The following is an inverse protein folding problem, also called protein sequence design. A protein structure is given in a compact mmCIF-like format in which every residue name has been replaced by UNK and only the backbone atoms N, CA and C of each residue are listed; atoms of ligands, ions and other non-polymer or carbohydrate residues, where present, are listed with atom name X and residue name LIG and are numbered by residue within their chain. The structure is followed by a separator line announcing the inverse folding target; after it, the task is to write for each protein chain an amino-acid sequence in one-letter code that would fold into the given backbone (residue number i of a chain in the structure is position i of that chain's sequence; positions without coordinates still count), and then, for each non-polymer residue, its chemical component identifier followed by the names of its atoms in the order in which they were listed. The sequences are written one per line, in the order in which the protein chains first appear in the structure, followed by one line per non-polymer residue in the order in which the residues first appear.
data_IF_018482929740
#
_entry.id   IF_018482929740
#
_cell.length_a   1.000
_cell.length_b   1.000
_cell.length_c   1.000
_cell.angle_alpha   90.00
_cell.angle_beta   90.00
_cell.angle_gamma   90.00
#
_symmetry.space_group_name_H-M   'P 1'
#
loop_
_entity.id
_entity.type
_entity.pdbx_description
1 polymer ?
#
# COMPACT_ATOMS: atom_id res chain seq x y z
N UNK A 1 -28.30 7.23 -15.70
CA UNK A 1 -27.45 7.54 -14.87
C UNK A 1 -26.43 6.80 -15.21
N UNK A 2 -25.70 7.06 -15.80
CA UNK A 2 -23.88 6.06 -15.79
C UNK A 2 -23.41 5.92 -14.95
N UNK A 3 -23.20 4.55 -14.24
CA UNK A 3 -22.11 4.34 -13.26
C UNK A 3 -20.40 4.26 -13.70
N UNK A 4 -19.82 5.49 -13.47
CA UNK A 4 -18.12 5.82 -13.66
C UNK A 4 -17.83 4.58 -12.53
N UNK A 5 -16.80 3.80 -13.64
CA UNK A 5 -16.52 2.41 -12.86
C UNK A 5 -15.29 3.02 -12.56
N UNK A 6 -14.68 3.76 -11.59
CA UNK A 6 -13.23 3.73 -10.97
C UNK A 6 -12.46 2.76 -11.02
N UNK A 7 -11.47 2.56 -12.00
CA UNK A 7 -10.03 1.88 -12.46
C UNK A 7 -9.50 1.48 -11.18
N UNK A 8 -8.88 0.23 -10.20
CA UNK A 8 -8.14 0.54 -9.25
C UNK A 8 -6.83 1.17 -9.87
N UNK A 9 -6.44 1.55 -8.17
CA UNK A 9 -4.82 2.13 -8.65
C UNK A 9 -3.79 1.73 -8.08
N UNK A 10 -2.56 0.99 -8.55
CA UNK A 10 -1.31 0.39 -8.56
C UNK A 10 -0.08 1.20 -8.02
N UNK A 11 0.16 0.98 -6.73
CA UNK A 11 1.65 2.37 -7.15
C UNK A 11 2.87 0.99 -6.60
N UNK A 12 4.12 1.22 -7.12
CA UNK A 12 5.54 0.71 -7.04
C UNK A 12 5.66 0.70 -5.85
N UNK A 13 6.93 -0.21 -5.78
CA UNK A 13 7.48 -0.33 -3.68
C UNK A 13 7.43 1.29 -3.69
N UNK A 14 8.57 1.78 -4.60
CA UNK A 14 9.35 2.32 -4.57
C UNK A 14 8.32 4.18 -4.15
N UNK A 15 6.93 4.21 -4.71
CA UNK A 15 6.20 5.12 -4.78
C UNK A 15 5.64 4.90 -3.17
N UNK A 16 5.23 3.64 -2.86
CA UNK A 16 5.02 3.66 -1.23
C UNK A 16 5.85 3.74 -0.42
N UNK A 17 7.18 3.59 -0.70
CA UNK A 17 8.38 4.05 0.39
C UNK A 17 8.20 5.69 0.60
N UNK A 18 8.06 6.52 -0.79
CA UNK A 18 8.20 7.77 -0.96
C UNK A 18 6.87 8.21 -0.13
N UNK A 19 5.54 7.94 -0.46
CA UNK A 19 4.48 8.74 0.23
C UNK A 19 4.14 8.21 1.46
N UNK A 20 4.73 7.40 2.02
CA UNK A 20 4.88 7.10 3.57
C UNK A 20 5.93 7.68 4.65
N UNK A 21 6.94 8.03 3.64
CA UNK A 21 8.52 8.67 4.00
C UNK A 21 9.18 7.72 4.72
N UNK A 22 9.22 6.68 4.45
CA UNK A 22 9.92 5.65 4.99
C UNK A 22 10.39 4.24 4.43
N UNK A 23 11.76 3.37 4.29
CA UNK A 23 12.09 2.47 3.47
C UNK A 23 11.75 1.72 2.92
N UNK A 24 12.02 1.69 1.63
CA UNK A 24 11.60 0.60 0.71
C UNK A 24 11.96 -1.01 1.65
N UNK A 25 12.95 -1.08 2.54
CA UNK A 25 13.14 -2.48 3.63
C UNK A 25 12.09 -2.16 4.58
N UNK A 26 11.59 -1.18 4.73
CA UNK A 26 10.00 -1.25 5.64
C UNK A 26 8.97 -1.66 4.78
N UNK A 27 9.02 -1.49 3.44
CA UNK A 27 7.64 -1.71 2.91
C UNK A 27 7.83 -3.39 2.46
N UNK A 28 8.75 -3.83 2.22
CA UNK A 28 9.17 -5.30 2.24
C UNK A 28 8.92 -5.82 3.38
N UNK A 29 9.90 -5.57 4.01
CA UNK A 29 8.82 -6.47 5.54
C UNK A 29 7.13 -6.27 5.84
N UNK A 30 6.87 -5.10 5.61
CA UNK A 30 5.57 -5.23 5.51
C UNK A 30 4.45 -6.03 4.83
N UNK A 31 5.35 -6.60 4.01
CA UNK A 31 4.79 -7.13 3.15
C UNK A 31 4.78 -8.88 3.38
N UNK A 32 6.00 -8.58 3.45
CA UNK A 32 7.02 -10.07 4.37
C UNK A 32 5.83 -10.77 5.29
N UNK A 33 5.40 -10.09 6.18
CA UNK A 33 5.00 -10.09 7.54
C UNK A 33 3.16 -10.26 7.14
N UNK A 34 2.68 -9.81 5.77
CA UNK A 34 1.24 -10.27 5.35
C UNK A 34 0.34 -8.77 5.85
N UNK A 35 1.13 -7.65 6.80
CA UNK A 35 0.44 -6.21 6.46
C UNK A 35 0.40 -5.62 5.78
N UNK A 36 0.80 -5.65 4.66
CA UNK A 36 0.76 -4.77 3.57
C UNK A 36 0.34 -6.08 2.36
N UNK A 37 -0.89 -6.11 1.75
CA UNK A 37 -0.81 -6.99 0.35
C UNK A 37 -0.01 -6.17 -0.60
N UNK A 38 0.57 -7.19 -1.67
CA UNK A 38 1.24 -6.83 -2.34
C UNK A 38 1.27 -8.12 -3.64
N UNK A 39 1.00 -7.57 -5.17
CA UNK A 39 0.92 -7.97 -6.26
C UNK A 39 2.43 -8.35 -7.10
N UNK A 40 2.72 -9.32 -7.42
CA UNK A 40 3.43 -9.47 -8.66
C UNK A 40 2.92 -9.34 -10.12
N UNK A 41 3.14 -8.19 -10.51
CA UNK A 41 3.24 -7.31 -11.82
C UNK A 41 4.34 -8.37 -12.87
N UNK A 42 4.49 -9.51 -13.05
CA UNK A 42 5.86 -10.30 -13.78
C UNK A 42 6.60 -10.72 -12.95
N UNK A 43 8.40 -11.13 -13.37
CA UNK A 43 8.78 -11.86 -12.51
C UNK A 43 9.23 -11.33 -11.22
N UNK A 44 9.96 -9.83 -11.44
CA UNK A 44 10.19 -8.78 -10.38
C UNK A 44 9.15 -7.88 -9.80
N UNK A 45 8.62 -6.83 -10.69
CA UNK A 45 7.93 -5.83 -9.97
C UNK A 45 6.68 -6.17 -9.19
N UNK A 46 6.44 -5.30 -8.28
CA UNK A 46 5.88 -5.88 -6.93
C UNK A 46 5.22 -4.17 -7.21
N UNK A 47 3.69 -3.98 -7.04
CA UNK A 47 2.64 -3.58 -7.36
C UNK A 47 1.80 -3.78 -5.75
N UNK A 48 1.09 -2.46 -5.10
CA UNK A 48 0.60 -2.07 -4.00
C UNK A 48 -0.76 -1.78 -4.78
N UNK A 49 -1.84 -2.46 -4.15
CA UNK A 49 -3.02 -1.30 -4.57
C UNK A 49 -2.96 -0.30 -3.61
N UNK A 50 -3.45 0.78 -4.11
CA UNK A 50 -4.37 2.35 -3.14
C UNK A 50 -4.98 1.94 -1.98
N UNK A 51 -5.72 1.21 -2.17
CA UNK A 51 -7.16 1.23 -1.25
C UNK A 51 -6.34 -0.09 -0.12
N UNK A 52 -5.53 -0.85 -0.27
CA UNK A 52 -4.76 -1.98 0.41
C UNK A 52 -3.93 -1.39 1.25
N UNK A 53 -3.32 -0.15 0.46
CA UNK A 53 -2.23 0.49 1.40
C UNK A 53 -2.57 1.27 2.32
N UNK A 54 -4.06 2.22 2.22
CA UNK A 54 -4.64 3.24 3.03
C UNK A 54 -5.40 2.21 4.45
N UNK A 55 -6.28 0.94 3.44
CA UNK A 55 -6.59 0.22 5.01
C UNK A 55 -5.37 -0.67 5.50
N UNK A 56 -4.09 -0.61 5.65
CA UNK A 56 -3.19 -1.17 6.19
C UNK A 56 -2.57 0.00 6.83
N UNK A 57 -3.12 1.25 7.14
CA UNK A 57 -2.82 2.06 8.42
C UNK A 57 -3.53 2.21 9.45
N UNK A 58 -3.16 1.85 10.51
CA UNK A 58 -4.05 2.07 11.42
C UNK A 58 -4.19 3.12 11.76
N UNK A 59 -5.08 4.03 12.21
CA UNK A 59 -5.25 5.27 12.74
C UNK A 59 -5.22 4.89 14.31
N UNK A 60 -4.22 6.31 14.66
CA UNK A 60 -3.58 6.51 16.55
C UNK A 60 -5.03 6.86 16.80
N UNK A 61 -5.58 6.64 18.18
CA UNK A 61 -6.85 6.89 18.49
C UNK A 61 -6.13 7.84 19.75
N UNK A 62 -7.00 9.49 19.12
CA UNK A 62 -6.54 10.56 19.82
C UNK A 62 -7.19 10.79 21.33
N UNK A 63 -7.62 9.98 22.08
CA UNK A 63 -7.85 9.48 23.21
C UNK A 63 -7.48 9.11 24.12
N UNK A 64 -5.95 9.86 24.51
CA UNK A 64 -4.95 8.93 25.76
C UNK A 64 -3.68 9.67 25.63
N UNK A 65 -4.04 10.80 25.40
CA UNK A 65 -2.40 11.44 25.95
C UNK A 65 -2.75 12.03 27.33
#
# INVERSE_FOLDING_TARGET
MGTTKRLPVYVSLEETADMLSVSTRTIRRRISDGTIPAYHCGKRHIRIRLDDLENALERIPAVGW
#
